data_IF_823325837229
#
_entry.id   IF_823325837229
#
_cell.length_a   1.000
_cell.length_b   1.000
_cell.length_c   1.000
_cell.angle_alpha   90.00
_cell.angle_beta   90.00
_cell.angle_gamma   90.00
#
_symmetry.space_group_name_H-M   'P 1'
#
loop_
_entity.id
_entity.type
_entity.pdbx_description
1 polymer ?
#
# COMPACT_ATOMS: atom_id res chain seq x y z
N UNK A 1 9.06 -4.03 -12.04
CA UNK A 1 7.91 -3.48 -11.79
C UNK A 1 6.58 -3.67 -12.51
N UNK A 2 6.84 -4.97 -13.18
CA UNK A 2 5.57 -5.89 -13.73
C UNK A 2 4.09 -5.54 -13.02
N UNK A 3 4.22 -6.29 -12.03
CA UNK A 3 3.22 -6.09 -11.19
C UNK A 3 2.44 -4.83 -10.27
N UNK A 4 3.44 -4.29 -9.86
CA UNK A 4 3.68 -2.69 -9.51
C UNK A 4 2.68 -1.77 -10.23
N UNK A 5 3.23 -1.67 -11.59
CA UNK A 5 3.30 -0.89 -12.95
C UNK A 5 1.77 -1.38 -13.86
N UNK A 6 1.26 -2.33 -13.82
CA UNK A 6 -0.09 -2.66 -14.22
C UNK A 6 -1.18 -2.41 -12.89
N UNK A 7 -0.40 -2.90 -11.79
CA UNK A 7 -1.80 -2.50 -10.35
C UNK A 7 -1.67 -0.77 -10.53
N UNK A 8 -0.72 -0.10 -10.64
CA UNK A 8 -0.88 1.57 -10.45
C UNK A 8 -1.47 2.05 -11.84
N UNK A 9 -0.83 1.73 -13.03
CA UNK A 9 -1.59 1.88 -14.13
C UNK A 9 -3.31 1.64 -14.29
N UNK A 10 -3.47 0.53 -13.17
CA UNK A 10 -5.30 0.16 -13.46
C UNK A 10 -6.03 1.41 -12.27
N UNK A 11 -5.14 1.54 -11.59
CA UNK A 11 -5.85 3.06 -10.76
C UNK A 11 -5.96 4.13 -11.80
N UNK A 12 -4.70 4.85 -11.98
CA UNK A 12 -5.02 5.80 -13.08
C UNK A 12 -6.56 5.92 -13.57
N UNK A 13 -6.38 4.55 -14.59
CA UNK A 13 -7.29 4.67 -15.54
C UNK A 13 -8.76 4.45 -15.13
N UNK A 14 -8.52 3.77 -13.47
CA UNK A 14 -10.32 3.80 -12.96
C UNK A 14 -10.46 5.64 -12.35
N UNK A 15 -9.40 5.69 -12.16
CA UNK A 15 -9.71 7.48 -11.37
C UNK A 15 -9.97 8.21 -12.91
N UNK A 16 -9.65 8.27 -13.83
CA UNK A 16 -9.55 8.75 -14.75
C UNK A 16 -10.80 8.99 -15.40
N UNK A 17 -11.41 7.86 -15.65
CA UNK A 17 -12.56 7.30 -16.01
C UNK A 17 -13.77 8.31 -15.18
N UNK A 18 -13.86 8.10 -13.62
CA UNK A 18 -14.35 8.97 -12.48
C UNK A 18 -14.88 10.44 -12.89
N UNK A 19 -14.00 10.87 -13.94
CA UNK A 19 -14.11 12.32 -14.26
C UNK A 19 -14.91 12.44 -15.58
N UNK A 20 -15.05 11.93 -16.41
CA UNK A 20 -16.15 11.60 -17.96
C UNK A 20 -17.05 10.19 -17.60
N UNK A 21 -18.10 10.55 -16.78
CA UNK A 21 -18.90 9.41 -16.34
C UNK A 21 -19.50 8.60 -17.44
N UNK A 22 -19.68 9.89 -18.77
CA UNK A 22 -20.75 9.54 -20.09
C UNK A 22 -19.87 8.82 -20.89
N UNK A 23 -18.31 9.06 -20.85
CA UNK A 23 -17.69 8.23 -21.90
C UNK A 23 -16.56 6.91 -21.75
N UNK A 24 -16.29 7.37 -20.50
CA UNK A 24 -14.92 7.10 -20.17
C UNK A 24 -14.91 5.69 -19.09
N UNK A 25 -15.93 5.38 -18.45
CA UNK A 25 -15.92 4.28 -17.58
C UNK A 25 -16.13 2.84 -18.66
N UNK A 26 -16.84 2.75 -19.82
CA UNK A 26 -16.96 1.72 -20.56
C UNK A 26 -15.31 1.36 -21.44
N UNK A 27 -14.69 2.42 -21.85
CA UNK A 27 -13.57 2.27 -22.79
C UNK A 27 -12.30 1.92 -21.94
N UNK A 28 -12.18 2.17 -20.35
CA UNK A 28 -11.53 1.73 -19.45
C UNK A 28 -11.19 0.18 -18.72
N UNK A 29 -12.97 0.17 -19.11
CA UNK A 29 -13.45 -1.01 -17.58
C UNK A 29 -12.82 -2.59 -18.95
N UNK A 30 -12.77 -2.40 -19.94
CA UNK A 30 -12.08 -3.51 -20.48
C UNK A 30 -10.33 -3.75 -20.45
N UNK A 31 -9.34 -2.17 -20.77
CA UNK A 31 -7.93 -2.64 -20.32
C UNK A 31 -8.00 -2.93 -19.00
N UNK A 32 -8.36 -2.36 -17.90
CA UNK A 32 -8.47 -3.09 -16.33
C UNK A 32 -9.09 -4.09 -16.46
N UNK A 33 -10.02 -4.86 -16.68
CA UNK A 33 -10.23 -5.91 -16.94
C UNK A 33 -9.29 -7.22 -17.00
N UNK A 34 -8.59 -6.89 -18.11
CA UNK A 34 -7.67 -7.33 -18.66
C UNK A 34 -6.59 -7.36 -17.72
N UNK A 35 -6.34 -6.41 -17.04
CA UNK A 35 -4.93 -6.00 -16.08
C UNK A 35 -5.02 -6.93 -15.20
N UNK A 36 -6.52 -6.83 -14.23
CA UNK A 36 -6.71 -7.71 -13.13
C UNK A 36 -6.73 -9.21 -13.25
N UNK A 37 -7.20 -9.21 -14.46
CA UNK A 37 -6.97 -10.73 -15.25
C UNK A 37 -6.04 -11.69 -14.94
N UNK A 38 -4.59 -10.84 -15.62
CA UNK A 38 -3.36 -10.98 -15.66
C UNK A 38 -2.59 -11.17 -13.99
N UNK A 39 -2.99 -10.46 -13.00
CA UNK A 39 -2.86 -10.23 -11.53
C UNK A 39 -2.89 -11.15 -11.02
N UNK A 40 -4.54 -11.54 -10.87
CA UNK A 40 -5.05 -13.15 -10.29
C UNK A 40 -4.19 -14.24 -10.30
N UNK A 41 -3.65 -15.02 -11.30
CA UNK A 41 -3.06 -16.26 -11.30
C UNK A 41 -1.42 -16.21 -10.73
N UNK A 42 -0.82 -14.62 -10.32
CA UNK A 42 0.52 -13.80 -9.92
C UNK A 42 0.41 -13.89 -8.49
N UNK A 43 -0.87 -14.26 -7.62
CA UNK A 43 -1.10 -14.64 -6.34
C UNK A 43 -0.15 -15.95 -5.98
N UNK A 44 0.73 -15.18 -4.81
CA UNK A 44 1.23 -16.38 -4.46
C UNK A 44 0.84 -17.04 -2.93
N UNK A 45 0.10 -18.11 -3.46
CA UNK A 45 -1.11 -19.23 -2.62
C UNK A 45 -0.42 -20.16 -1.67
N UNK A 46 1.32 -20.96 -1.59
CA UNK A 46 1.26 -22.30 -1.67
C UNK A 46 2.93 -22.22 -1.22
N UNK A 47 3.43 -21.12 -1.22
CA UNK A 47 4.93 -21.00 -1.05
C UNK A 47 4.80 -19.62 0.19
N UNK A 48 5.36 -20.39 1.45
CA UNK A 48 5.70 -19.45 2.05
C UNK A 48 7.19 -19.25 2.26
N UNK A 49 7.70 -17.58 1.75
CA UNK A 49 8.80 -17.38 1.56
C UNK A 49 9.67 -17.00 2.99
N UNK A 50 11.02 -16.66 3.01
CA UNK A 50 11.95 -16.14 4.13
C UNK A 50 10.69 -15.51 5.05
N UNK A 51 9.89 -14.79 4.98
CA UNK A 51 8.59 -14.04 5.73
C UNK A 51 8.34 -15.18 6.46
N UNK A 52 8.15 -16.03 6.52
CA UNK A 52 7.50 -17.19 7.44
C UNK A 52 8.27 -17.91 8.29
N UNK A 53 9.67 -17.31 8.19
CA UNK A 53 10.42 -17.17 10.20
C UNK A 53 10.20 -16.45 11.17
N UNK A 54 9.47 -15.01 10.36
CA UNK A 54 8.95 -13.92 11.55
C UNK A 54 7.68 -14.46 11.86
N UNK A 55 7.21 -14.78 10.58
CA UNK A 55 5.75 -14.96 10.73
C UNK A 55 5.01 -16.10 10.28
N UNK A 56 5.26 -17.39 10.93
CA UNK A 56 5.06 -18.78 10.66
C UNK A 56 3.85 -19.35 10.55
N UNK A 57 2.94 -18.88 10.97
CA UNK A 57 1.17 -19.07 11.10
C UNK A 57 0.60 -18.08 10.12
N UNK A 58 1.16 -16.94 9.17
CA UNK A 58 0.48 -15.90 8.47
C UNK A 58 0.40 -16.93 7.11
N UNK A 59 -0.80 -16.90 6.50
CA UNK A 59 -1.19 -17.98 5.47
C UNK A 59 -0.63 -16.77 4.18
N UNK A 60 0.38 -17.39 2.90
CA UNK A 60 0.42 -16.91 2.28
C UNK A 60 -0.76 -16.13 1.32
N UNK A 61 -0.80 -15.26 0.63
CA UNK A 61 -1.49 -14.47 -0.03
C UNK A 61 -1.12 -13.09 -1.20
N UNK A 62 0.19 -12.96 -0.71
CA UNK A 62 0.41 -11.60 -1.46
C UNK A 62 1.16 -11.80 -2.76
N UNK A 63 1.38 -10.34 -3.88
CA UNK A 63 1.73 -10.78 -5.03
C UNK A 63 3.65 -10.29 -4.52
N UNK A 64 4.41 -9.96 -5.72
CA UNK A 64 5.53 -10.10 -5.97
C UNK A 64 5.64 -8.72 -6.51
N UNK A 65 6.60 -8.10 -6.59
CA UNK A 65 7.26 -6.66 -7.55
C UNK A 65 7.23 -7.66 -9.40
N UNK A 66 8.01 -8.56 -9.34
CA UNK A 66 8.79 -9.30 -10.39
C UNK A 66 7.33 -10.07 -10.36
N UNK A 67 7.43 -11.24 -12.38
CA UNK A 67 6.68 -12.03 -13.06
C UNK A 67 6.49 -13.00 -12.08
N UNK A 68 7.57 -13.65 -11.53
CA UNK A 68 8.07 -14.62 -10.67
C UNK A 68 8.51 -14.91 -9.62
N UNK A 69 8.46 -14.65 -8.47
CA UNK A 69 8.90 -14.49 -6.96
C UNK A 69 8.69 -15.23 -6.17
N UNK A 70 8.24 -15.94 -5.65
CA UNK A 70 7.20 -16.80 -4.61
C UNK A 70 7.87 -16.72 -3.54
N UNK A 71 9.45 -16.37 -2.97
CA UNK A 71 9.66 -16.13 -2.33
C UNK A 71 9.72 -14.78 -1.32
N UNK A 72 9.41 -14.01 -1.88
CA UNK A 72 9.40 -12.48 -1.76
C UNK A 72 8.14 -11.34 -2.23
N UNK A 73 6.73 -11.86 -2.01
CA UNK A 73 6.28 -11.14 -2.25
C UNK A 73 6.37 -9.52 -1.10
N UNK A 74 5.93 -8.95 -1.52
CA UNK A 74 5.95 -7.65 -0.76
C UNK A 74 4.45 -6.43 -0.79
N UNK A 75 4.41 -6.17 0.77
CA UNK A 75 3.00 -6.03 1.63
C UNK A 75 2.90 -4.28 0.37
N UNK A 76 3.47 -3.67 -0.74
CA UNK A 76 3.25 -2.31 -1.13
C UNK A 76 2.24 -2.85 -2.07
N UNK A 77 3.04 -4.03 -3.29
CA UNK A 77 2.60 -4.80 -4.27
C UNK A 77 1.42 -4.76 -3.72
N UNK A 78 1.43 -6.33 -3.15
CA UNK A 78 0.16 -6.76 -2.62
C UNK A 78 -0.99 -5.65 -2.34
N UNK A 79 -1.02 -4.62 -1.64
CA UNK A 79 -1.90 -3.58 -1.12
C UNK A 79 -2.08 -2.70 -2.32
N UNK A 80 -1.31 -2.03 -3.51
CA UNK A 80 -2.26 -1.72 -4.47
C UNK A 80 -3.28 -2.78 -5.61
N UNK A 81 -1.95 -4.10 -5.45
CA UNK A 81 -3.14 -4.98 -6.22
C UNK A 81 -4.41 -5.32 -5.69
N UNK A 82 -4.72 -5.35 -4.38
CA UNK A 82 -5.89 -5.92 -3.66
C UNK A 82 -6.48 -4.41 -4.19
N UNK A 83 -6.28 -3.01 -3.29
CA UNK A 83 -7.00 -2.00 -4.02
C UNK A 83 -7.71 -2.28 -5.41
N UNK A 84 -7.05 -2.22 -6.17
CA UNK A 84 -6.97 -2.12 -7.69
C UNK A 84 -8.45 -3.34 -7.79
N UNK A 85 -8.15 -4.56 -7.32
CA UNK A 85 -9.61 -5.10 -7.24
C UNK A 85 -10.49 -5.31 -6.58
N UNK A 86 -10.69 -5.00 -5.72
CA UNK A 86 -11.30 -4.63 -4.73
C UNK A 86 -12.41 -3.06 -5.48
N UNK A 87 -11.78 -2.04 -5.83
CA UNK A 87 -12.19 -0.75 -6.53
C UNK A 87 -12.85 -1.32 -7.94
N UNK A 88 -12.57 -1.80 -8.37
CA UNK A 88 -12.57 -2.56 -9.87
C UNK A 88 -14.37 -3.21 -9.64
N UNK A 89 -14.61 -4.21 -8.93
CA UNK A 89 -15.35 -4.53 -8.94
C UNK A 89 -16.13 -3.99 -7.77
N UNK A 90 -16.38 -2.92 -7.21
CA UNK A 90 -17.09 -1.81 -7.14
C UNK A 90 -17.74 -0.77 -7.67
N UNK A 91 -16.61 -0.40 -8.71
CA UNK A 91 -16.54 0.54 -9.89
C UNK A 91 -17.18 0.65 -11.20
N UNK A 92 -16.77 -0.93 -11.42
CA UNK A 92 -16.91 -1.45 -12.92
C UNK A 92 -17.85 -2.23 -12.82
N UNK A 93 -19.17 -1.82 -13.60
CA UNK A 93 -20.26 -3.17 -14.22
C UNK A 93 -19.70 -3.97 -14.68
N UNK A 94 -18.72 -3.99 -15.94
CA UNK A 94 -18.64 -5.31 -16.42
C UNK A 94 -17.67 -6.31 -15.49
N UNK A 95 -16.97 -5.32 -14.36
CA UNK A 95 -16.24 -6.76 -13.41
C UNK A 95 -16.94 -6.65 -12.38
N UNK A 96 -17.90 -6.03 -11.99
CA UNK A 96 -19.07 -6.64 -10.89
C UNK A 96 -19.83 -7.67 -11.27
N UNK A 97 -20.52 -7.85 -12.34
CA UNK A 97 -20.67 -9.38 -12.80
C UNK A 97 -20.00 -11.04 -12.67
N UNK A 98 -18.52 -10.08 -12.69
CA UNK A 98 -17.57 -11.55 -12.58
C UNK A 98 -17.36 -11.50 -10.78
N UNK A 99 -17.27 -10.62 -10.50
CA UNK A 99 -16.56 -10.28 -9.09
C UNK A 99 -16.93 -11.18 -7.62
N UNK A 100 -18.37 -11.50 -7.84
CA UNK A 100 -18.82 -12.18 -6.52
C UNK A 100 -18.14 -13.22 -6.00
N UNK A 101 -17.62 -13.96 -7.15
CA UNK A 101 -16.80 -15.16 -6.50
C UNK A 101 -15.26 -15.19 -7.07
N UNK A 102 -14.91 -14.34 -8.02
CA UNK A 102 -13.82 -14.27 -9.00
C UNK A 102 -12.51 -13.40 -7.70
N UNK A 103 -12.60 -12.71 -7.12
CA UNK A 103 -11.30 -11.87 -6.46
C UNK A 103 -11.81 -12.16 -5.01
N UNK A 104 -13.26 -11.92 -4.56
CA UNK A 104 -13.11 -12.04 -3.20
C UNK A 104 -12.07 -12.55 -2.28
N UNK A 105 -12.04 -13.85 -2.87
CA UNK A 105 -11.08 -14.72 -1.82
C UNK A 105 -9.56 -14.83 -2.75
N UNK A 106 -9.24 -14.45 -3.33
CA UNK A 106 -7.65 -13.42 -3.42
C UNK A 106 -7.68 -12.50 -2.89
N UNK A 107 -8.80 -11.19 -3.01
CA UNK A 107 -8.68 -10.31 -1.54
C UNK A 107 -8.70 -10.85 -0.37
N UNK A 108 -9.42 -11.70 0.24
CA UNK A 108 -9.66 -12.11 1.36
C UNK A 108 -8.00 -12.56 2.02
N UNK A 109 -7.36 -13.85 1.33
CA UNK A 109 -6.45 -14.61 1.52
C UNK A 109 -5.28 -12.90 1.44
N UNK A 110 -5.42 -12.04 0.98
CA UNK A 110 -4.37 -11.08 1.11
C UNK A 110 -4.29 -10.62 1.72
N UNK A 111 -5.79 -9.86 2.31
CA UNK A 111 -5.81 -8.89 4.09
C UNK A 111 -4.94 -9.94 4.85
N UNK A 112 -5.44 -11.31 5.27
CA UNK A 112 -5.09 -12.39 6.00
C UNK A 112 -3.36 -12.34 6.36
N UNK A 113 -2.53 -12.25 5.08
CA UNK A 113 -1.48 -12.36 4.52
C UNK A 113 -0.66 -11.00 4.92
N UNK A 114 -1.42 -9.86 4.47
CA UNK A 114 -0.97 -8.23 5.23
C UNK A 114 -1.15 -7.83 6.75
N UNK A 115 -2.62 -8.38 7.23
CA UNK A 115 -2.60 -8.71 9.17
C UNK A 115 -1.64 -9.28 9.16
N UNK A 116 -1.09 -10.42 9.22
CA UNK A 116 0.02 -11.47 9.68
C UNK A 116 0.90 -10.84 9.85
N UNK A 117 1.51 -10.06 8.74
CA UNK A 117 3.06 -9.28 8.24
C UNK A 117 3.27 -7.93 8.66
N UNK A 118 2.35 -7.45 9.97
CA UNK A 118 2.44 -6.54 10.90
C UNK A 118 3.10 -6.67 11.63
N UNK A 119 4.64 -5.25 11.83
CA UNK A 119 5.11 -5.38 12.78
C UNK A 119 5.12 -5.26 14.33
N UNK A 120 5.50 -5.36 14.80
CA UNK A 120 5.63 -4.95 16.92
C UNK A 120 4.95 -3.40 16.58
N UNK A 121 6.29 -2.90 16.51
CA UNK A 121 5.92 -1.40 16.37
C UNK A 121 4.52 -0.73 15.75
N UNK A 122 3.53 -1.66 15.14
CA UNK A 122 2.55 -1.31 14.07
C UNK A 122 2.79 -0.81 12.83
N UNK A 123 3.77 -0.75 12.18
CA UNK A 123 3.96 -0.41 10.95
C UNK A 123 4.01 -1.67 9.96
N UNK A 124 4.65 -1.70 8.69
CA UNK A 124 4.63 -2.48 7.55
C UNK A 124 5.83 -1.96 7.13
N UNK A 125 7.40 -3.32 6.53
CA UNK A 125 8.10 -3.19 6.46
C UNK A 125 7.85 -3.60 4.88
N UNK A 126 8.42 -4.01 3.66
CA UNK A 126 8.16 -4.24 2.59
C UNK A 126 8.20 -5.67 2.02
N UNK A 127 9.07 -6.23 2.61
CA UNK A 127 9.00 -7.98 2.84
C UNK A 127 8.75 -8.55 3.80
N UNK A 128 9.52 -8.45 5.11
CA UNK A 128 9.48 -8.94 6.78
C UNK A 128 8.78 -8.16 7.51
N UNK A 129 8.13 -8.56 8.88
CA UNK A 129 8.15 -8.48 9.69
C UNK A 129 9.22 -7.93 10.61
N UNK A 130 9.09 -6.89 11.51
CA UNK A 130 10.21 -7.01 12.88
C UNK A 130 11.35 -6.96 12.57
N UNK A 131 11.63 -6.74 11.36
CA UNK A 131 13.29 -6.81 10.63
C UNK A 131 14.00 -5.12 10.59
N UNK A 132 14.33 -4.92 12.32
CA UNK A 132 14.50 -3.63 13.09
C UNK A 132 15.57 -3.50 13.50
N UNK A 133 15.99 -4.48 13.69
CA UNK A 133 17.39 -4.35 14.36
C UNK A 133 18.63 -3.61 13.89
N UNK A 134 18.72 -2.31 14.01
CA UNK A 134 19.15 -1.25 13.69
C UNK A 134 20.68 -1.10 13.76
N UNK A 135 20.99 -1.73 15.05
CA UNK A 135 22.43 -2.30 15.35
C UNK A 135 23.29 -3.24 14.11
N UNK A 136 22.99 -3.64 13.06
CA UNK A 136 23.35 -4.82 12.14
C UNK A 136 23.64 -3.86 10.95
N UNK A 137 23.48 -2.24 10.76
CA UNK A 137 23.86 -1.22 9.74
C UNK A 137 24.93 -0.65 10.36
N UNK A 138 25.79 -0.81 11.51
CA UNK A 138 27.23 -0.63 11.86
C UNK A 138 28.15 -1.21 11.85
N UNK A 139 28.19 -2.39 11.42
CA UNK A 139 29.41 -3.24 10.96
C UNK A 139 29.65 -3.03 9.73
N UNK A 140 31.20 -3.19 9.21
CA UNK A 140 31.92 -2.92 8.26
C UNK A 140 31.30 -3.19 6.61
N UNK A 141 30.66 -4.08 6.50
CA UNK A 141 29.81 -5.00 5.39
C UNK A 141 28.45 -3.84 5.07
N UNK A 142 27.89 -3.17 6.03
CA UNK A 142 27.14 -2.66 6.02
C UNK A 142 27.23 -1.20 5.30
N UNK A 143 28.30 -0.31 4.82
CA UNK A 143 28.34 0.79 4.00
C UNK A 143 26.85 1.68 3.67
N UNK A 144 25.92 1.13 3.14
CA UNK A 144 25.01 1.56 2.65
C UNK A 144 23.59 2.17 3.32
N UNK A 145 23.81 1.25 4.25
CA UNK A 145 23.16 1.44 5.65
C UNK A 145 21.43 0.65 5.07
N UNK A 146 21.51 -0.06 4.52
CA UNK A 146 19.68 -0.83 4.07
C UNK A 146 20.04 -2.13 3.97
N UNK A 147 20.45 -2.66 5.46
CA UNK A 147 20.68 -4.13 5.39
C UNK A 147 19.37 -4.87 5.97
N UNK A 148 18.66 -3.74 6.23
CA UNK A 148 16.99 -3.98 7.19
C UNK A 148 16.00 -3.74 6.51
N UNK A 149 14.95 -4.41 6.64
CA UNK A 149 13.56 -4.27 6.08
C UNK A 149 12.43 -3.43 7.41
N UNK A 150 12.89 -2.31 8.10
CA UNK A 150 12.86 -1.82 9.10
C UNK A 150 11.34 -1.26 8.55
N UNK A 151 9.90 -0.94 9.45
CA UNK A 151 8.54 -0.69 9.02
C UNK A 151 8.94 1.30 8.71
N UNK A 152 7.91 1.24 7.70
CA UNK A 152 8.11 2.94 6.60
C UNK A 152 6.77 3.59 6.78
N UNK A 153 6.55 4.34 6.37
CA UNK A 153 5.59 5.44 6.37
C UNK A 153 4.79 5.20 5.18
N UNK A 154 5.37 5.08 4.12
CA UNK A 154 5.13 5.00 2.70
C UNK A 154 4.31 3.59 2.21
N UNK A 155 5.18 2.40 2.97
CA UNK A 155 4.83 1.12 3.23
C UNK A 155 3.41 0.87 3.41
N UNK A 156 3.28 1.49 5.05
CA UNK A 156 2.18 1.54 6.40
C UNK A 156 1.10 1.86 6.12
N UNK A 157 1.28 3.55 5.41
CA UNK A 157 0.15 4.18 4.09
C UNK A 157 -1.01 2.85 3.23
N UNK A 158 0.14 2.18 2.42
CA UNK A 158 -0.54 1.08 1.67
C UNK A 158 -1.28 0.10 1.86
N UNK A 159 -0.55 -0.33 3.05
CA UNK A 159 -1.63 -1.22 4.17
C UNK A 159 -2.95 -0.88 4.40
N UNK A 160 -2.92 0.33 4.95
CA UNK A 160 -3.70 1.14 5.51
C UNK A 160 -5.11 1.44 4.56
N UNK A 161 -4.53 1.86 3.21
CA UNK A 161 -5.27 2.84 2.37
C UNK A 161 -5.63 1.29 2.07
N UNK A 162 -5.38 -0.04 2.15
CA UNK A 162 -6.03 -1.35 1.55
C UNK A 162 -7.27 -1.87 3.01
N UNK A 163 -6.75 -1.51 3.65
CA UNK A 163 -7.61 -2.53 4.99
C UNK A 163 -8.74 -1.25 4.77
N UNK A 164 -8.48 0.00 5.07
CA UNK A 164 -9.60 0.63 4.99
C UNK A 164 -10.40 0.47 3.66
N UNK A 165 -10.29 0.71 2.58
CA UNK A 165 -10.79 0.01 1.18
C UNK A 165 -11.83 -0.85 1.62
N UNK A 166 -11.22 -2.30 2.23
CA UNK A 166 -12.20 -3.20 2.41
C UNK A 166 -12.90 -3.11 3.78
N UNK A 167 -13.53 -1.67 4.41
CA UNK A 167 -14.06 -1.67 5.34
C UNK A 167 -14.04 -1.93 6.60
N UNK A 168 -12.17 -1.63 6.72
CA UNK A 168 -11.88 -1.80 8.21
C UNK A 168 -11.56 -0.76 8.70
N UNK A 169 -12.14 -0.61 10.30
CA UNK A 169 -11.58 1.00 10.58
C UNK A 169 -11.24 0.82 11.70
N UNK A 170 -10.77 1.90 12.53
CA UNK A 170 -9.70 1.90 13.80
C UNK A 170 -10.27 1.18 14.82
N UNK A 171 -11.70 1.19 15.06
CA UNK A 171 -12.80 0.60 15.92
C UNK A 171 -12.68 -1.06 16.15
N UNK A 172 -12.70 -1.38 14.12
CA UNK A 172 -12.75 -2.52 14.03
C UNK A 172 -11.55 -3.48 13.69
N UNK A 173 -10.19 -3.22 13.33
CA UNK A 173 -9.24 -3.54 12.93
C UNK A 173 -8.15 -3.18 14.24
N UNK A 174 -7.57 -4.10 15.27
CA UNK A 174 -6.55 -3.59 15.48
C UNK A 174 -5.24 -3.61 14.57
N UNK A 175 -5.13 -3.89 13.51
CA UNK A 175 -4.26 -3.92 12.51
C UNK A 175 -4.12 -2.55 12.04
N UNK A 176 -5.34 -2.20 11.71
CA UNK A 176 -5.46 -0.51 10.83
C UNK A 176 -5.09 0.41 12.27
N UNK A 177 -5.78 0.15 13.43
CA UNK A 177 -5.48 1.20 14.25
C UNK A 177 -3.75 1.68 14.51
N UNK A 178 -3.27 0.29 15.14
CA UNK A 178 -1.91 0.66 15.58
C UNK A 178 -1.11 0.69 13.93
N UNK A 179 -1.86 0.71 12.63
CA UNK A 179 -0.97 0.91 11.71
C UNK A 179 -1.34 2.75 11.69
N UNK A 180 -2.17 3.40 12.34
CA UNK A 180 -2.53 4.98 12.07
C UNK A 180 -1.72 5.61 13.05
N UNK A 181 -1.56 5.15 14.23
CA UNK A 181 -0.76 5.24 15.50
C UNK A 181 0.64 5.09 14.98
N UNK A 182 1.30 4.39 14.59
CA UNK A 182 3.06 4.48 14.09
C UNK A 182 3.12 5.50 12.79
N UNK A 183 2.09 5.73 12.08
CA UNK A 183 2.17 7.10 10.69
C UNK A 183 2.14 8.16 11.59
N UNK A 184 1.38 8.34 12.50
CA UNK A 184 0.81 9.83 13.64
C UNK A 184 2.41 9.89 14.23
N UNK A 185 2.91 8.63 14.50
CA UNK A 185 4.36 8.77 15.54
C UNK A 185 5.40 9.30 14.52
N UNK A 186 5.39 8.48 13.23
CA UNK A 186 6.36 8.81 12.69
C UNK A 186 6.68 10.23 11.56
N UNK A 187 5.43 11.09 11.82
CA UNK A 187 5.94 12.36 11.28
C UNK A 187 6.98 13.20 11.70
N UNK A 188 7.84 13.87 10.69
CA UNK A 188 8.72 14.88 11.05
C UNK A 188 8.09 15.96 11.82
N UNK A 189 9.07 16.88 12.00
CA UNK A 189 9.12 18.10 12.79
C UNK A 189 7.93 19.30 11.80
N UNK A 190 8.79 19.33 11.10
CA UNK A 190 8.32 20.31 9.82
C UNK A 190 6.68 19.79 8.90
N UNK A 191 6.46 18.79 9.57
CA UNK A 191 5.33 17.96 9.53
C UNK A 191 4.79 17.04 8.06
N UNK A 192 6.52 16.68 7.81
CA UNK A 192 6.74 16.02 6.31
C UNK A 192 6.26 14.16 6.86
N UNK A 193 6.74 13.45 6.12
CA UNK A 193 6.85 12.15 6.11
C UNK A 193 8.12 11.70 5.38
N UNK A 194 8.68 10.81 5.51
CA UNK A 194 10.13 10.25 5.03
C UNK A 194 9.74 9.09 4.35
N UNK A 195 9.93 9.28 2.45
CA UNK A 195 9.50 8.03 1.88
C UNK A 195 10.73 7.15 1.30
N UNK A 196 10.68 6.24 1.30
CA UNK A 196 11.55 5.31 1.69
C UNK A 196 12.17 4.76 0.40
N UNK A 197 10.67 4.38 -0.79
CA UNK A 197 10.97 3.82 -1.78
C UNK A 197 10.37 4.37 -2.58
N UNK A 198 10.17 5.46 -2.75
CA UNK A 198 10.02 7.01 -3.37
C UNK A 198 10.93 8.44 -3.37
N UNK A 199 11.08 8.64 -4.35
CA UNK A 199 11.94 10.24 -3.51
C UNK A 199 11.19 11.53 -3.40
N UNK A 200 10.98 12.21 -1.95
CA UNK A 200 11.31 11.70 -0.88
C UNK A 200 10.55 12.20 0.22
N UNK A 201 10.60 13.13 0.56
CA UNK A 201 9.61 13.74 1.90
C UNK A 201 7.88 13.85 0.98
N UNK A 202 8.20 14.47 -0.05
CA UNK A 202 6.82 15.28 -0.77
C UNK A 202 6.25 13.06 -1.20
N UNK A 203 6.52 12.12 -1.52
CA UNK A 203 6.21 10.54 -1.85
C UNK A 203 5.66 10.27 -0.49
N UNK A 204 6.83 10.14 0.60
CA UNK A 204 6.19 9.79 1.92
C UNK A 204 5.08 10.80 2.54
N UNK A 205 4.94 12.31 2.35
CA UNK A 205 3.28 12.70 2.66
C UNK A 205 2.57 12.94 1.96
N UNK A 206 2.66 12.49 0.83
CA UNK A 206 1.33 11.83 -0.18
C UNK A 206 0.56 10.75 0.14
N UNK A 207 1.53 9.81 0.47
CA UNK A 207 0.85 8.48 0.49
C UNK A 207 0.40 8.39 2.00
N UNK A 208 1.27 9.18 3.28
CA UNK A 208 0.25 9.21 4.34
C UNK A 208 -1.22 9.83 4.29
N UNK A 209 -0.86 11.26 3.47
CA UNK A 209 -1.91 12.04 3.91
C UNK A 209 -3.28 11.35 2.71
N UNK A 210 -2.81 10.32 1.57
CA UNK A 210 -3.77 9.03 1.13
C UNK A 210 -4.45 8.52 2.02
N UNK A 211 -4.01 7.98 2.99
CA UNK A 211 -4.06 7.02 4.20
C UNK A 211 -5.30 7.40 4.73
N UNK A 212 -4.58 8.54 6.25
CA UNK A 212 -5.25 9.18 6.88
C UNK A 212 -6.56 9.66 6.36
N UNK A 213 -6.13 10.09 4.72
CA UNK A 213 -7.60 10.41 4.49
C UNK A 213 -8.76 9.21 3.92
N UNK A 214 -8.44 8.08 4.06
CA UNK A 214 -8.98 7.17 3.30
C UNK A 214 -9.49 6.78 4.77
N UNK A 215 -8.92 6.42 5.97
CA UNK A 215 -9.59 6.58 7.43
C UNK A 215 -10.25 7.60 7.84
N UNK A 216 -10.55 8.56 6.86
CA UNK A 216 -11.13 9.77 7.72
C UNK A 216 -11.11 10.48 8.88
N UNK A 217 -9.66 10.42 9.12
CA UNK A 217 -9.06 11.03 10.19
C UNK A 217 -9.29 12.82 9.73
N UNK A 218 -9.79 13.58 10.94
CA UNK A 218 -10.24 14.71 10.91
C UNK A 218 -9.16 16.22 9.78
N UNK A 219 -9.57 16.45 9.10
CA UNK A 219 -8.61 17.03 8.32
C UNK A 219 -8.29 18.63 8.93
N UNK A 220 -9.11 18.82 10.18
CA UNK A 220 -8.44 19.91 11.25
C UNK A 220 -7.52 19.23 12.28
N UNK A 221 -7.13 17.95 11.57
CA UNK A 221 -6.43 17.20 13.32
C UNK A 221 -4.71 18.35 12.55
N UNK A 222 -3.96 18.14 13.78
CA UNK A 222 -2.51 18.71 13.66
C UNK A 222 -1.92 18.01 12.60
N UNK A 223 -1.70 16.81 12.61
CA UNK A 223 -0.94 16.10 11.86
C UNK A 223 -1.62 16.31 10.90
N UNK A 224 -2.30 16.68 10.25
CA UNK A 224 -2.88 16.90 8.32
C UNK A 224 -2.10 18.18 8.55
N UNK A 225 -2.53 19.23 9.44
CA UNK A 225 -2.75 20.43 9.26
C UNK A 225 -0.88 20.92 8.79
N UNK A 226 -0.28 20.74 9.64
CA UNK A 226 1.03 20.49 9.58
C UNK A 226 1.58 20.05 7.92
N UNK A 227 1.46 18.84 7.75
CA UNK A 227 1.33 18.06 6.14
C UNK A 227 1.03 19.14 5.13
N UNK A 228 -0.03 19.32 5.11
CA UNK A 228 -0.58 20.51 4.37
C UNK A 228 0.29 21.52 4.26
N UNK A 229 0.78 22.49 4.94
CA UNK A 229 1.31 23.29 5.40
C UNK A 229 2.58 23.42 4.85
N UNK A 230 3.15 22.07 5.13
CA UNK A 230 4.58 21.74 4.88
C UNK A 230 4.90 21.97 3.11
N UNK A 231 3.73 21.11 2.11
CA UNK A 231 3.45 21.00 1.10
C UNK A 231 3.33 22.35 0.52
N UNK A 232 2.67 23.50 1.13
CA UNK A 232 2.17 24.52 0.38
C UNK A 232 3.82 25.19 0.44
N UNK A 233 4.26 25.26 1.42
CA UNK A 233 5.49 25.99 1.74
C UNK A 233 6.87 25.51 1.11
N UNK A 234 6.96 24.37 0.41
CA UNK A 234 7.69 23.91 -0.38
C UNK A 234 7.47 23.56 -1.94
N UNK A 235 6.17 24.42 -2.73
CA UNK A 235 5.66 24.63 -3.54
C UNK A 235 6.81 25.42 -4.27
N UNK A 236 6.60 25.15 -6.01
CA UNK A 236 7.64 26.18 -6.88
C UNK A 236 6.37 26.86 -7.23
N UNK A 237 7.23 27.92 -7.79
CA UNK A 237 7.23 29.24 -8.51
C UNK A 237 6.17 28.77 -9.28
N UNK A 238 6.37 27.57 -9.94
CA UNK A 238 5.42 27.62 -11.11
C UNK A 238 4.49 26.29 -11.01
N UNK A 239 4.25 26.43 -9.66
CA UNK A 239 2.77 25.55 -9.14
C UNK A 239 3.50 23.97 -8.96
N UNK A 240 4.71 23.06 -9.31
CA UNK A 240 4.87 22.12 -9.12
C UNK A 240 5.51 22.02 -7.90
N UNK A 241 5.86 20.57 -7.57
CA UNK A 241 7.20 20.17 -6.78
C UNK A 241 8.29 19.18 -7.52
N UNK A 242 9.29 19.64 -6.96
CA UNK A 242 10.57 18.92 -7.62
C UNK A 242 12.05 19.42 -6.81
#
# INVERSE_FOLDING_TARGET
SPVWDTALASHALMESAGHQPEAGHGANAAPVAKALAWLKPLQVLDVVGDWGMARPDAPPGGWAFQYANPHYPDLDDTAVVVLAMDRATKTLPLIAVAAETEYAAAIERARLWVEGMQSRNGGFGAFDADNDRDYLNYIPFADHGALLDPPTADVTARCISMLSQLGQTRETSPALARAVDYLLAEQEKDGSWYGRWGMNYIYGTWSVLSALNAVELDHESEAIRRAVTWLKEIQNDDGGWG
#
